data_IF_996992735414
#
_entry.id   IF_996992735414
#
_cell.length_a   1.000
_cell.length_b   1.000
_cell.length_c   1.000
_cell.angle_alpha   90.00
_cell.angle_beta   90.00
_cell.angle_gamma   90.00
#
_symmetry.space_group_name_H-M   'P 1'
#
loop_
_entity.id
_entity.type
_entity.pdbx_description
1 polymer ?
#
# COMPACT_ATOMS: atom_id res chain seq x y z
N UNK A 1 33.37 -66.84 43.04
CA UNK A 1 33.07 -65.24 43.19
C UNK A 1 33.71 -65.27 41.68
N UNK A 2 32.91 -65.20 40.83
CA UNK A 2 32.72 -64.31 39.88
C UNK A 2 31.62 -63.38 39.12
N UNK A 3 32.07 -62.14 38.82
CA UNK A 3 31.66 -60.43 39.03
C UNK A 3 30.93 -60.41 38.11
N UNK A 4 29.85 -60.25 37.79
CA UNK A 4 29.06 -60.06 36.03
C UNK A 4 29.04 -58.46 36.17
N UNK A 5 29.36 -58.15 34.91
CA UNK A 5 29.71 -56.94 34.49
C UNK A 5 28.23 -56.31 33.93
N UNK A 6 27.67 -55.51 34.63
CA UNK A 6 26.39 -54.62 33.90
C UNK A 6 26.65 -53.74 32.72
N UNK A 7 26.91 -53.98 31.38
CA UNK A 7 26.50 -52.55 30.37
C UNK A 7 25.35 -51.51 30.48
N UNK A 8 25.80 -50.67 31.31
CA UNK A 8 24.57 -49.98 31.15
C UNK A 8 24.74 -48.96 29.71
N UNK A 9 24.11 -49.50 28.82
CA UNK A 9 23.70 -48.68 27.33
C UNK A 9 22.74 -47.48 27.90
N UNK A 10 23.52 -46.32 27.89
CA UNK A 10 22.78 -44.96 27.77
C UNK A 10 22.58 -44.48 26.71
N UNK A 11 20.89 -44.82 26.55
CA UNK A 11 20.32 -44.60 25.15
C UNK A 11 20.37 -42.46 25.23
N UNK A 12 21.21 -41.82 25.05
CA UNK A 12 20.94 -40.32 24.94
C UNK A 12 20.22 -39.84 24.04
N UNK A 13 18.98 -39.86 24.28
CA UNK A 13 17.90 -39.12 23.34
C UNK A 13 18.20 -37.76 23.15
N UNK A 14 18.80 -37.47 22.19
CA UNK A 14 18.71 -36.08 21.62
C UNK A 14 17.14 -36.05 21.22
N UNK A 15 16.34 -35.33 21.92
CA UNK A 15 15.10 -34.00 21.57
C UNK A 15 15.95 -33.02 20.96
N UNK A 16 15.78 -33.39 19.75
CA UNK A 16 15.64 -32.02 18.84
C UNK A 16 14.75 -31.59 18.45
N UNK A 17 14.58 -30.20 19.90
CA UNK A 17 13.51 -29.33 20.05
C UNK A 17 13.85 -28.69 18.79
N UNK A 18 13.47 -28.59 17.40
CA UNK A 18 13.10 -28.08 16.30
C UNK A 18 12.94 -26.27 16.97
N UNK A 19 13.26 -25.32 17.46
CA UNK A 19 12.07 -24.26 17.41
C UNK A 19 11.98 -23.76 16.59
N UNK A 20 10.78 -23.60 16.48
CA UNK A 20 10.13 -22.76 15.32
C UNK A 20 10.81 -21.59 14.89
N UNK A 21 11.54 -21.61 13.87
CA UNK A 21 12.36 -20.44 13.62
C UNK A 21 11.57 -19.03 13.53
N UNK A 22 11.21 -17.96 14.22
CA UNK A 22 10.59 -16.52 14.26
C UNK A 22 10.27 -16.39 13.01
N UNK A 23 9.53 -16.37 12.59
CA UNK A 23 9.55 -15.53 10.95
C UNK A 23 9.86 -14.21 10.86
N UNK A 24 11.07 -14.07 10.16
CA UNK A 24 11.86 -12.16 9.91
C UNK A 24 10.19 -11.59 9.91
N UNK A 25 9.84 -10.39 10.83
CA UNK A 25 9.14 -9.36 10.65
C UNK A 25 9.67 -8.95 9.26
N UNK A 26 8.18 -9.17 8.40
CA UNK A 26 8.62 -8.57 6.95
C UNK A 26 9.07 -7.22 6.93
N UNK A 27 10.26 -6.72 6.52
CA UNK A 27 11.01 -5.35 6.10
C UNK A 27 9.94 -4.68 5.28
N UNK A 28 9.52 -3.61 5.24
CA UNK A 28 8.66 -2.71 4.55
C UNK A 28 9.19 -1.04 4.68
N UNK A 29 9.11 -0.28 3.86
CA UNK A 29 9.18 1.21 3.67
C UNK A 29 8.57 1.75 2.42
N UNK A 30 8.20 2.62 2.45
CA UNK A 30 7.27 3.70 1.84
C UNK A 30 8.63 5.27 0.86
N UNK A 31 8.45 5.13 -0.45
CA UNK A 31 9.28 6.12 -0.90
C UNK A 31 7.99 7.20 -1.81
N UNK A 32 7.74 8.33 -1.68
CA UNK A 32 6.89 9.48 -1.84
C UNK A 32 7.80 10.31 -2.92
N UNK A 33 7.55 10.04 -4.79
CA UNK A 33 7.97 11.27 -5.30
C UNK A 33 7.48 11.74 -5.75
N UNK A 34 7.55 13.69 -5.39
CA UNK A 34 7.16 14.75 -5.06
C UNK A 34 6.79 15.36 -6.80
N UNK A 35 7.61 14.90 -7.83
CA UNK A 35 7.69 15.17 -8.91
C UNK A 35 6.84 14.05 -9.99
N UNK A 36 6.48 13.21 -9.36
CA UNK A 36 5.71 12.24 -9.69
C UNK A 36 4.49 12.46 -9.35
N UNK A 37 4.03 12.86 -8.55
CA UNK A 37 2.93 12.41 -7.37
C UNK A 37 2.22 11.17 -7.49
N UNK A 38 3.45 10.39 -6.92
CA UNK A 38 3.83 9.14 -6.17
C UNK A 38 4.25 8.37 -4.91
N UNK A 39 3.27 7.26 -4.80
CA UNK A 39 4.01 6.74 -3.52
C UNK A 39 3.82 5.78 -4.07
N UNK A 40 5.41 4.86 -3.52
CA UNK A 40 5.56 3.53 -4.01
C UNK A 40 6.09 2.81 -2.28
N UNK A 41 5.30 1.41 -2.23
CA UNK A 41 5.32 0.53 -1.32
C UNK A 41 5.70 -0.40 -1.52
N UNK A 42 6.76 -0.56 -0.66
CA UNK A 42 7.94 -2.15 -0.45
C UNK A 42 7.76 -3.00 0.64
N UNK A 43 7.62 -4.11 0.25
CA UNK A 43 7.39 -5.17 1.32
C UNK A 43 8.16 -6.48 0.95
N UNK A 44 9.55 -6.81 1.60
CA UNK A 44 10.69 -8.07 2.34
C UNK A 44 11.10 -7.49 0.28
N UNK A 45 11.89 -6.15 0.61
CA UNK A 45 12.76 -5.92 -0.20
C UNK A 45 11.84 -5.89 -2.23
N UNK A 46 10.36 -5.91 -2.27
CA UNK A 46 10.09 -5.87 -3.08
C UNK A 46 8.93 -4.91 -3.75
N UNK A 47 9.29 -3.88 -4.56
CA UNK A 47 8.36 -3.15 -4.96
C UNK A 47 6.60 -3.55 -5.39
N UNK A 48 5.44 -3.76 -3.94
CA UNK A 48 4.56 -3.79 -4.40
C UNK A 48 3.35 -3.16 -4.49
N UNK A 49 3.69 -1.88 -4.41
CA UNK A 49 2.25 -0.99 -5.04
C UNK A 49 3.03 0.94 -5.36
N UNK A 50 2.81 1.37 -6.43
CA UNK A 50 2.84 2.35 -6.82
C UNK A 50 1.24 3.00 -6.91
N UNK A 51 1.30 3.96 -6.02
CA UNK A 51 -0.11 4.63 -5.84
C UNK A 51 -0.06 6.01 -6.72
N UNK A 52 -0.90 6.86 -7.20
CA UNK A 52 -0.71 8.51 -7.30
C UNK A 52 -1.57 8.98 -6.13
N UNK A 53 -0.57 10.11 -5.85
CA UNK A 53 -1.10 10.67 -4.65
C UNK A 53 -0.93 12.41 -4.57
N UNK A 54 -1.58 13.37 -3.71
CA UNK A 54 -1.17 14.55 -3.76
C UNK A 54 -0.42 15.16 -3.08
N UNK A 55 0.17 15.72 -3.42
CA UNK A 55 1.59 16.39 -2.62
C UNK A 55 0.74 18.04 -2.30
N UNK A 56 1.85 18.70 -1.64
CA UNK A 56 2.09 19.90 -1.09
C UNK A 56 1.98 21.05 -2.73
N UNK A 57 0.69 22.16 -2.51
CA UNK A 57 1.08 22.87 -3.44
C UNK A 57 2.15 23.86 -3.93
N UNK A 58 3.09 23.92 -2.57
CA UNK A 58 4.21 24.65 -3.11
C UNK A 58 5.43 23.13 -2.54
N UNK A 59 6.44 23.51 -3.50
CA UNK A 59 7.99 22.23 -3.45
C UNK A 59 8.14 22.56 -1.86
N UNK A 60 8.27 23.36 -0.77
CA UNK A 60 8.36 23.14 0.59
C UNK A 60 7.43 22.53 1.64
N UNK A 61 6.33 22.51 0.81
CA UNK A 61 4.81 22.21 1.94
C UNK A 61 5.19 20.94 2.36
N UNK A 62 5.36 19.97 1.38
CA UNK A 62 5.48 18.49 1.27
C UNK A 62 7.39 18.37 1.69
N UNK A 63 7.45 18.22 2.89
CA UNK A 63 8.93 18.52 3.40
C UNK A 63 9.86 16.62 2.46
N UNK A 64 11.13 17.34 2.07
CA UNK A 64 11.95 15.58 1.50
C UNK A 64 12.94 15.79 2.45
N UNK A 65 13.23 14.01 2.76
CA UNK A 65 13.99 13.74 3.76
C UNK A 65 13.66 12.25 4.14
N UNK A 66 13.90 11.85 5.45
CA UNK A 66 13.65 10.62 5.99
C UNK A 66 12.69 10.74 7.48
N UNK A 67 12.09 9.76 6.79
CA UNK A 67 10.73 10.17 8.13
C UNK A 67 10.39 8.90 8.63
N UNK A 68 9.52 8.31 9.44
CA UNK A 68 9.28 7.10 10.14
C UNK A 68 7.34 7.38 10.19
N UNK A 69 6.50 6.08 10.01
CA UNK A 69 5.29 6.18 10.02
C UNK A 69 5.62 6.02 11.79
N UNK A 70 4.98 7.21 12.66
CA UNK A 70 5.00 7.32 14.46
C UNK A 70 3.35 6.83 14.87
N UNK A 71 2.44 7.07 13.90
CA UNK A 71 1.43 6.88 14.92
C UNK A 71 0.10 6.87 13.73
N UNK A 72 -1.24 5.80 13.88
CA UNK A 72 -1.82 5.29 12.59
C UNK A 72 -3.34 5.33 13.33
N UNK A 73 -4.08 6.69 12.85
CA UNK A 73 -5.95 6.90 13.52
C UNK A 73 -6.66 6.20 12.18
N UNK A 74 -7.52 6.13 12.70
CA UNK A 74 -8.66 5.55 11.63
C UNK A 74 -9.74 6.31 11.82
N UNK A 75 -10.31 7.41 11.02
CA UNK A 75 -11.47 8.43 11.02
C UNK A 75 -10.90 9.87 12.40
N UNK A 76 -9.68 9.90 11.52
CA UNK A 76 -8.95 11.10 12.75
C UNK A 76 -10.10 12.33 12.42
N UNK A 77 -10.72 13.16 13.63
CA UNK A 77 -11.36 14.31 13.36
C UNK A 77 -10.32 15.65 12.51
N UNK A 78 -10.60 16.54 12.24
CA UNK A 78 -10.73 17.61 11.55
C UNK A 78 -10.59 19.02 12.39
N UNK A 79 -10.02 18.97 13.01
CA UNK A 79 -10.01 19.74 14.47
C UNK A 79 -10.14 21.05 14.40
N UNK A 80 -8.97 21.77 13.06
CA UNK A 80 -9.32 22.74 12.59
C UNK A 80 -10.58 23.16 11.69
N UNK A 81 -11.37 22.64 11.39
CA UNK A 81 -12.81 22.48 10.19
C UNK A 81 -13.94 22.50 11.37
N UNK A 82 -13.57 21.90 12.58
CA UNK A 82 -14.61 21.30 13.58
C UNK A 82 -15.17 19.92 13.10
N UNK A 83 -15.17 19.06 11.93
CA UNK A 83 -15.44 18.37 11.38
C UNK A 83 -15.10 16.52 12.17
N UNK A 84 -16.07 15.96 12.56
CA UNK A 84 -15.88 14.70 12.95
C UNK A 84 -15.46 13.61 11.69
N UNK A 85 -14.90 12.81 13.20
CA UNK A 85 -14.08 11.68 12.45
C UNK A 85 -15.28 10.75 11.43
N UNK A 86 -15.05 10.28 10.24
CA UNK A 86 -15.59 9.44 9.42
C UNK A 86 -16.52 10.39 8.70
N UNK A 87 -16.66 11.19 8.58
CA UNK A 87 -17.62 12.43 8.03
C UNK A 87 -17.30 12.90 6.51
N UNK A 88 -18.24 12.55 5.31
CA UNK A 88 -17.77 12.31 4.27
C UNK A 88 -17.00 13.70 3.91
N UNK A 89 -17.18 14.98 4.65
CA UNK A 89 -16.80 15.86 4.40
C UNK A 89 -15.26 15.91 4.80
N UNK A 90 -15.12 15.38 5.64
CA UNK A 90 -13.44 15.04 6.68
C UNK A 90 -12.46 15.40 5.21
N UNK A 91 -11.66 16.38 5.44
CA UNK A 91 -10.28 16.50 3.89
C UNK A 91 -9.30 14.96 4.69
N UNK A 92 -9.22 14.53 5.60
CA UNK A 92 -8.02 13.39 6.21
C UNK A 92 -8.67 12.50 5.19
N UNK A 93 -9.93 12.09 5.01
CA UNK A 93 -10.45 10.75 5.09
C UNK A 93 -10.38 10.06 5.57
N UNK A 94 -10.37 8.57 5.72
CA UNK A 94 -11.08 7.65 6.85
C UNK A 94 -9.53 7.16 7.26
N UNK A 95 -8.28 7.22 6.92
CA UNK A 95 -6.60 7.00 7.55
C UNK A 95 -6.05 7.53 7.59
N UNK A 96 -4.89 7.44 8.36
CA UNK A 96 -4.47 8.46 8.97
C UNK A 96 -3.23 7.89 9.38
N UNK A 97 -1.73 7.98 7.88
CA UNK A 97 -0.35 7.74 9.36
C UNK A 97 0.48 8.80 8.92
N UNK A 98 0.58 9.28 10.47
CA UNK A 98 1.27 10.50 10.63
C UNK A 98 2.98 9.97 10.55
N UNK A 99 3.25 11.30 10.01
CA UNK A 99 5.32 11.48 9.89
C UNK A 99 5.86 12.49 10.86
N UNK A 100 7.12 11.54 11.14
CA UNK A 100 7.46 12.53 12.19
C UNK A 100 8.26 13.83 11.60
N UNK A 101 7.45 14.41 10.80
CA UNK A 101 8.51 15.39 9.76
C UNK A 101 8.46 16.79 10.55
N UNK A 102 9.53 17.31 10.28
CA UNK A 102 9.29 18.87 11.28
C UNK A 102 9.11 18.87 12.88
N UNK A 103 9.58 18.11 13.58
CA UNK A 103 9.18 17.41 15.26
C UNK A 103 7.57 17.11 15.19
N UNK A 104 6.89 17.37 14.51
CA UNK A 104 5.11 17.01 14.66
C UNK A 104 4.96 16.08 15.23
N UNK A 105 5.84 14.73 14.95
CA UNK A 105 5.92 13.27 15.55
C UNK A 105 3.88 12.82 15.01
N UNK A 106 4.06 12.61 14.08
CA UNK A 106 2.71 12.41 13.22
C UNK A 106 1.26 13.24 13.74
N UNK A 107 1.36 13.90 13.98
CA UNK A 107 -0.08 15.33 14.53
C UNK A 107 -0.29 16.04 13.26
N UNK A 108 0.96 16.88 12.31
CA UNK A 108 0.48 17.71 11.49
C UNK A 108 0.98 17.36 10.12
N UNK A 109 2.01 16.47 9.78
CA UNK A 109 1.88 15.33 8.45
C UNK A 109 1.71 14.23 8.42
N UNK A 110 1.26 13.84 7.21
CA UNK A 110 0.42 12.68 7.06
C UNK A 110 0.42 12.12 5.45
N UNK A 111 0.63 10.71 5.61
CA UNK A 111 -0.11 10.54 4.48
C UNK A 111 -1.70 9.49 5.06
N UNK A 112 -2.55 10.35 3.99
CA UNK A 112 -3.90 10.09 4.90
C UNK A 112 -4.63 9.71 3.48
N UNK A 113 -6.26 10.21 3.69
CA UNK A 113 -7.27 9.25 3.12
C UNK A 113 -7.64 11.13 2.49
N UNK A 114 -8.97 11.21 1.84
CA UNK A 114 -9.08 12.82 1.33
C UNK A 114 -10.94 12.82 1.04
N UNK A 115 -12.00 13.84 0.77
CA UNK A 115 -12.72 14.14 0.49
C UNK A 115 -12.70 14.50 -1.17
N UNK A 116 -12.17 14.68 -1.74
CA UNK A 116 -11.42 15.52 -2.92
C UNK A 116 -11.06 14.99 -3.56
N UNK A 117 -11.71 13.26 -4.68
CA UNK A 117 -11.14 12.55 -4.85
C UNK A 117 -10.04 12.82 -6.68
N UNK A 118 -10.87 13.87 -6.72
CA UNK A 118 -10.25 14.77 -8.71
C UNK A 118 -8.56 15.58 -7.77
N UNK A 119 -7.96 15.09 -6.24
CA UNK A 119 -6.81 16.41 -5.72
C UNK A 119 -5.67 15.72 -6.32
N UNK A 120 -6.00 13.97 -6.22
CA UNK A 120 -4.96 13.16 -6.28
C UNK A 120 -4.11 13.12 -7.84
N UNK A 121 -2.98 12.73 -7.60
CA UNK A 121 -2.25 13.04 -8.65
C UNK A 121 -1.53 14.46 -9.05
N UNK A 122 -2.19 15.55 -8.22
CA UNK A 122 -1.38 17.13 -8.20
C UNK A 122 -0.96 17.57 -7.07
N UNK A 123 -0.92 18.76 -7.44
CA UNK A 123 -0.23 19.74 -5.96
C UNK A 123 -1.10 20.40 -5.71
N UNK A 124 -1.77 19.89 -4.34
CA UNK A 124 -2.98 20.46 -4.14
C UNK A 124 -2.84 20.07 -2.42
N UNK A 125 -2.19 19.73 -1.74
CA UNK A 125 -1.94 19.74 0.05
C UNK A 125 -1.50 20.61 0.44
N UNK A 126 -1.44 21.19 1.92
CA UNK A 126 -1.36 22.15 2.42
C UNK A 126 0.67 21.31 2.84
N UNK A 127 0.91 20.13 2.56
CA UNK A 127 2.14 19.58 2.89
C UNK A 127 2.11 18.36 3.24
N UNK A 128 0.64 17.99 3.32
CA UNK A 128 0.57 16.22 3.67
C UNK A 128 0.55 15.37 2.23
N UNK A 129 0.59 14.04 2.08
CA UNK A 129 0.20 13.58 0.97
C UNK A 129 -1.31 12.39 1.31
N UNK A 130 -1.81 13.21 0.13
CA UNK A 130 -3.30 12.35 0.50
C UNK A 130 -3.44 11.73 -1.16
N UNK A 131 -4.13 10.08 -0.22
CA UNK A 131 -4.51 9.50 -1.37
C UNK A 131 -6.08 9.10 -1.49
N UNK A 132 -6.18 8.46 -2.38
CA UNK A 132 -7.45 7.53 -2.32
C UNK A 132 -8.18 7.16 -1.14
N UNK A 133 -9.27 7.25 -0.45
CA UNK A 133 -9.48 6.46 0.64
C UNK A 133 -9.46 4.86 0.64
N UNK A 134 -9.77 4.46 -0.59
CA UNK A 134 -9.47 3.05 -0.71
C UNK A 134 -7.97 2.52 -0.82
N UNK A 135 -7.07 3.13 -1.20
CA UNK A 135 -5.55 2.99 -1.23
C UNK A 135 -5.45 3.01 -0.01
N UNK A 136 -6.09 4.22 0.88
CA UNK A 136 -4.69 4.19 2.16
C UNK A 136 -5.38 3.11 3.24
N UNK A 137 -6.78 2.60 3.20
CA UNK A 137 -7.23 1.84 4.02
C UNK A 137 -6.37 0.78 3.62
N UNK A 138 -6.06 0.24 2.30
CA UNK A 138 -5.28 -0.54 1.45
C UNK A 138 -3.82 -0.65 2.76
N UNK A 139 -3.23 0.27 2.59
CA UNK A 139 -1.69 1.07 2.80
C UNK A 139 -1.63 0.83 4.74
N UNK A 140 -2.88 1.23 4.97
CA UNK A 140 -2.99 1.24 6.50
C UNK A 140 -3.04 -0.05 7.20
N UNK A 141 -3.52 -1.23 5.82
CA UNK A 141 -3.57 -2.84 6.76
C UNK A 141 -2.18 -3.32 6.96
N UNK A 142 -1.23 -2.55 6.15
CA UNK A 142 -0.12 -2.86 5.58
C UNK A 142 1.16 -2.73 6.73
N UNK A 143 1.30 -1.43 6.43
CA UNK A 143 2.30 -0.23 6.79
C UNK A 143 2.28 -0.37 8.67
N UNK A 144 3.26 -0.43 9.24
CA UNK A 144 3.38 -0.74 10.56
C UNK A 144 3.95 0.47 10.81
N UNK A 145 3.86 0.47 12.39
CA UNK A 145 4.36 1.84 13.18
C UNK A 145 5.76 1.76 13.07
N UNK A 146 6.97 2.61 12.65
CA UNK A 146 8.05 2.86 12.63
C UNK A 146 8.46 2.60 11.26
N UNK A 147 7.42 2.02 10.11
CA UNK A 147 7.77 2.10 8.59
C UNK A 147 8.69 2.89 8.11
N UNK A 148 9.84 3.24 7.58
CA UNK A 148 10.89 4.06 7.02
C UNK A 148 9.72 4.48 5.65
N UNK A 149 9.91 5.95 5.54
CA UNK A 149 9.32 6.88 4.81
C UNK A 149 10.23 7.74 4.15
N UNK A 150 10.87 7.65 2.78
CA UNK A 150 11.71 8.71 2.13
C UNK A 150 10.63 9.66 1.54
N UNK A 151 10.63 10.82 1.34
CA UNK A 151 10.46 12.21 0.49
C UNK A 151 11.44 12.73 -0.17
N UNK A 152 11.14 12.53 -1.71
CA UNK A 152 12.00 13.11 -2.71
C UNK A 152 11.72 13.89 -3.39
N UNK A 153 12.46 14.74 -4.55
CA UNK A 153 11.88 14.90 -5.84
C UNK A 153 12.88 14.69 -6.82
N UNK A 154 12.59 13.28 -8.11
CA UNK A 154 13.88 12.91 -8.26
C UNK A 154 12.84 11.75 -9.52
N UNK A 155 13.87 12.55 -10.80
CA UNK A 155 13.67 11.32 -12.41
C UNK A 155 13.94 9.81 -12.27
N UNK A 156 14.71 9.41 -10.83
CA UNK A 156 15.42 8.06 -10.96
C UNK A 156 14.25 6.85 -10.72
N UNK A 157 14.18 5.97 -11.24
CA UNK A 157 13.73 4.78 -10.71
C UNK A 157 13.46 4.26 -8.88
N UNK A 158 12.09 3.99 -8.61
CA UNK A 158 12.08 3.86 -7.32
C UNK A 158 13.26 2.36 -6.49
N UNK A 159 13.68 1.85 -7.51
CA UNK A 159 15.05 0.81 -6.90
C UNK A 159 16.06 1.59 -6.79
N UNK A 160 16.63 2.68 -7.53
CA UNK A 160 17.61 4.10 -7.81
C UNK A 160 17.37 4.33 -6.47
N UNK A 161 16.59 5.24 -6.51
CA UNK A 161 16.00 5.84 -5.09
C UNK A 161 16.08 5.29 -3.68
N UNK A 162 15.98 3.92 -3.56
CA UNK A 162 15.69 2.91 -2.20
C UNK A 162 17.02 2.60 -1.96
N UNK A 163 18.23 2.22 -3.43
CA UNK A 163 19.58 2.50 -3.18
C UNK A 163 20.08 3.16 -2.60
N UNK A 164 19.97 4.11 -2.89
CA UNK A 164 20.76 5.86 -2.85
C UNK A 164 20.05 5.81 -1.02
N UNK A 165 19.09 5.44 -0.45
CA UNK A 165 18.77 5.45 0.82
C UNK A 165 19.02 5.05 1.72
N UNK A 166 19.52 3.77 1.42
CA UNK A 166 20.33 2.71 1.92
C UNK A 166 18.85 1.70 2.45
N UNK A 167 18.15 1.54 1.65
CA UNK A 167 16.75 0.32 1.52
C UNK A 167 17.17 -0.20 0.32
N UNK A 168 16.71 -1.44 0.84
CA UNK A 168 17.49 -2.41 0.06
C UNK A 168 16.36 -2.69 -0.47
N UNK A 169 16.36 -2.25 -2.04
CA UNK A 169 14.96 -2.98 -3.25
C UNK A 169 15.33 -3.71 -3.85
N UNK A 170 15.23 -4.39 -4.24
CA UNK A 170 15.44 -6.34 -5.29
C UNK A 170 14.99 -5.87 -6.10
N UNK A 171 15.53 -5.48 -7.41
CA UNK A 171 14.62 -5.15 -8.71
C UNK A 171 13.57 -5.33 -9.13
N UNK A 172 12.37 -4.84 -8.88
CA UNK A 172 11.09 -5.16 -9.79
C UNK A 172 11.40 -5.67 -11.45
N UNK A 173 12.11 -6.66 -11.49
CA UNK A 173 11.77 -7.44 -13.26
C UNK A 173 10.57 -7.23 -13.24
N UNK A 174 9.44 -6.92 -12.99
CA UNK A 174 7.98 -7.10 -13.31
C UNK A 174 7.70 -5.16 -13.83
N UNK A 175 6.66 -5.12 -14.78
CA UNK A 175 6.27 -3.71 -15.15
C UNK A 175 5.78 -3.16 -13.92
N UNK A 176 5.65 -1.62 -13.73
CA UNK A 176 5.18 -1.50 -12.75
C UNK A 176 3.90 -1.86 -12.83
N UNK A 177 3.75 -2.69 -11.80
CA UNK A 177 2.53 -3.02 -11.10
C UNK A 177 1.59 -1.80 -10.69
N UNK A 178 1.30 -1.23 -11.50
CA UNK A 178 -0.36 -0.04 -11.13
C UNK A 178 -1.06 -0.58 -9.75
N UNK A 179 -0.95 -1.20 -8.28
CA UNK A 179 -1.56 -1.93 -7.89
C UNK A 179 -2.59 -0.66 -6.92
N UNK A 180 -2.36 0.74 -8.07
CA UNK A 180 -3.48 1.54 -7.51
C UNK A 180 -4.96 1.03 -7.84
N UNK A 181 -5.98 1.88 -7.22
CA UNK A 181 -7.27 1.69 -7.65
C UNK A 181 -7.18 1.50 -8.97
N UNK A 182 -8.09 0.02 -9.80
CA UNK A 182 -8.27 0.40 -11.46
C UNK A 182 -9.14 1.16 -11.50
N UNK A 183 -9.41 1.59 -12.34
CA UNK A 183 -10.89 2.44 -13.08
C UNK A 183 -10.59 3.16 -14.21
N UNK A 184 -11.99 3.34 -14.95
CA UNK A 184 -12.20 3.39 -15.93
C UNK A 184 -10.81 4.61 -16.74
N UNK A 185 -10.19 4.56 -17.59
CA UNK A 185 -8.83 4.67 -18.15
C UNK A 185 -7.58 4.49 -18.03
N UNK A 186 -7.25 3.38 -16.56
CA UNK A 186 -6.11 2.91 -16.47
C UNK A 186 -6.14 1.67 -17.59
N UNK A 187 -4.51 1.68 -17.35
CA UNK A 187 -4.17 0.59 -18.63
C UNK A 187 -2.93 -0.24 -18.12
N UNK A 188 -2.64 -1.07 -18.59
CA UNK A 188 -1.40 -1.91 -18.41
C UNK A 188 -1.74 -3.20 -17.97
N UNK A 189 -0.55 -3.99 -17.51
CA UNK A 189 -0.70 -5.39 -17.24
C UNK A 189 -1.82 -5.74 -15.81
N UNK A 190 -1.73 -4.33 -14.83
CA UNK A 190 -2.64 -5.23 -13.94
C UNK A 190 -4.43 -4.98 -14.61
N UNK A 191 -4.49 -4.19 -15.39
CA UNK A 191 -5.65 -4.28 -16.66
C UNK A 191 -5.90 -5.64 -17.01
N UNK A 192 -4.62 -6.50 -17.32
CA UNK A 192 -5.24 -7.46 -18.20
C UNK A 192 -5.42 -8.47 -17.24
N UNK A 193 -4.34 -8.40 -16.06
CA UNK A 193 -5.05 -9.21 -15.03
C UNK A 193 -6.05 -9.23 -14.37
N UNK A 194 -6.97 -7.80 -14.61
CA UNK A 194 -7.93 -7.71 -13.92
C UNK A 194 -9.49 -8.03 -14.78
N UNK A 195 -9.08 -7.85 -16.24
CA UNK A 195 -9.99 -8.29 -17.68
C UNK A 195 -9.55 -9.72 -17.08
N UNK A 196 -8.71 -10.66 -17.48
CA UNK A 196 -8.78 -12.03 -16.83
C UNK A 196 -9.42 -12.58 -15.91
N UNK A 197 -9.05 -12.58 -14.79
CA UNK A 197 -9.90 -12.61 -13.70
C UNK A 197 -11.56 -12.05 -13.83
N UNK A 198 -11.67 -11.12 -14.32
CA UNK A 198 -13.40 -11.14 -14.35
C UNK A 198 -13.96 -12.18 -15.75
N UNK A 199 -13.62 -11.76 -16.82
CA UNK A 199 -14.01 -12.94 -17.52
C UNK A 199 -14.15 -14.25 -17.28
N UNK A 200 -12.61 -15.00 -16.61
CA UNK A 200 -12.94 -15.86 -15.52
C UNK A 200 -14.09 -16.01 -14.37
N UNK A 201 -14.25 -14.86 -14.08
CA UNK A 201 -15.50 -15.04 -13.14
C UNK A 201 -17.03 -15.00 -14.12
N UNK A 202 -17.10 -15.31 -15.22
CA UNK A 202 -18.32 -14.87 -16.21
C UNK A 202 -18.58 -13.16 -16.15
N UNK A 203 -17.85 -12.61 -15.68
CA UNK A 203 -18.14 -11.01 -16.08
C UNK A 203 -17.28 -10.62 -17.28
N UNK A 204 -17.74 -10.91 -18.95
CA UNK A 204 -17.00 -10.50 -19.81
C UNK A 204 -16.85 -9.14 -20.16
N UNK A 205 -15.29 -8.69 -19.79
CA UNK A 205 -14.44 -7.39 -20.59
C UNK A 205 -14.78 -7.36 -22.47
N UNK A 206 -15.07 -8.24 -22.82
CA UNK A 206 -14.91 -8.19 -24.70
C UNK A 206 -13.48 -8.67 -25.33
N UNK A 207 -12.53 -7.73 -24.28
CA UNK A 207 -11.23 -8.09 -24.87
C UNK A 207 -10.28 -7.68 -23.68
N UNK A 208 -8.83 -8.49 -23.87
CA UNK A 208 -7.92 -8.44 -22.57
C UNK A 208 -6.52 -7.88 -22.95
N UNK A 209 -6.96 -6.03 -23.98
CA UNK A 209 -5.99 -5.44 -24.19
C UNK A 209 -5.40 -4.59 -23.25
N UNK A 210 -5.64 -4.74 -21.93
CA UNK A 210 -4.76 -3.90 -20.63
C UNK A 210 -5.71 -2.73 -20.97
N UNK A 211 -6.66 -2.19 -21.28
CA UNK A 211 -7.65 -1.12 -21.22
C UNK A 211 -9.01 -1.19 -20.85
N UNK A 212 -8.94 -0.44 -19.37
CA UNK A 212 -9.74 -0.01 -18.92
C UNK A 212 -11.20 0.75 -19.50
N UNK A 213 -11.80 0.14 -20.37
CA UNK A 213 -12.29 0.93 -21.08
C UNK A 213 -13.98 1.07 -20.88
N UNK A 214 -14.87 1.47 -21.59
CA UNK A 214 -16.11 0.83 -21.40
C UNK A 214 -17.02 -0.25 -20.98
N UNK A 215 -16.29 -1.48 -21.54
CA UNK A 215 -16.80 -3.15 -21.15
C UNK A 215 -16.35 -3.51 -19.99
N UNK A 216 -14.53 -3.12 -19.73
CA UNK A 216 -13.99 -3.27 -18.24
C UNK A 216 -14.87 -2.89 -17.07
N UNK A 217 -15.26 -1.30 -17.28
CA UNK A 217 -15.92 -0.95 -16.40
C UNK A 217 -17.07 -1.51 -16.13
N UNK A 218 -18.13 -1.69 -17.37
CA UNK A 218 -19.33 -2.76 -16.77
C UNK A 218 -19.11 -4.07 -16.35
N UNK A 219 -18.36 -4.66 -16.30
CA UNK A 219 -17.99 -6.39 -15.84
C UNK A 219 -17.33 -5.67 -14.51
N UNK A 220 -16.97 -4.64 -14.11
CA UNK A 220 -16.39 -4.66 -12.96
C UNK A 220 -17.75 -4.32 -11.73
N UNK A 221 -18.38 -2.91 -12.48
CA UNK A 221 -19.66 -2.70 -11.60
C UNK A 221 -20.96 -3.96 -11.74
N UNK A 222 -21.14 -5.12 -12.64
CA UNK A 222 -21.88 -6.83 -12.60
C UNK A 222 -21.02 -7.21 -11.46
N UNK A 223 -19.80 -7.49 -11.49
CA UNK A 223 -18.62 -8.12 -10.35
C UNK A 223 -19.53 -7.43 -8.77
N UNK A 224 -19.34 -6.48 -9.00
CA UNK A 224 -19.56 -5.21 -7.72
C UNK A 224 -20.81 -6.30 -6.85
N UNK A 225 -21.80 -5.52 -7.68
CA UNK A 225 -23.05 -5.83 -7.42
C UNK A 225 -23.49 -7.20 -7.30
N UNK A 226 -22.64 -8.23 -7.99
CA UNK A 226 -23.01 -9.83 -7.26
C UNK A 226 -22.26 -10.31 -6.21
N UNK A 227 -21.58 -9.12 -5.97
CA UNK A 227 -20.38 -9.26 -4.47
C UNK A 227 -20.80 -8.52 -3.53
N UNK A 228 -22.29 -7.76 -3.52
CA UNK A 228 -22.57 -7.27 -2.91
C UNK A 228 -21.49 -6.08 -2.26
N UNK A 229 -20.77 -5.47 -3.44
CA UNK A 229 -19.62 -4.48 -3.09
C UNK A 229 -20.48 -2.91 -3.60
N UNK A 230 -19.71 -1.70 -3.13
CA UNK A 230 -20.05 -0.99 -3.52
C UNK A 230 -20.20 -0.81 -5.04
N UNK A 231 -21.02 -0.02 -5.54
CA UNK A 231 -21.20 -0.55 -7.14
C UNK A 231 -20.33 1.19 -7.53
N UNK A 232 -18.61 0.96 -7.32
CA UNK A 232 -18.24 2.38 -8.06
C UNK A 232 -17.36 2.50 -9.49
N UNK A 233 -17.66 1.11 -9.64
CA UNK A 233 -16.27 0.80 -10.73
C UNK A 233 -14.49 1.17 -10.56
N UNK A 234 -14.84 0.87 -9.06
CA UNK A 234 -13.65 1.22 -8.89
C UNK A 234 -12.90 -0.30 -8.12
N UNK A 235 -11.80 -0.79 -8.75
CA UNK A 235 -11.33 -2.16 -8.72
C UNK A 235 -10.10 -1.49 -7.52
N UNK A 236 -10.79 -1.02 -6.28
CA UNK A 236 -10.15 -1.54 -5.15
C UNK A 236 -9.94 -2.17 -4.04
N UNK A 237 -9.46 -2.66 -2.82
CA UNK A 237 -8.96 -3.22 -2.05
C UNK A 237 -10.32 -4.51 -1.95
N UNK A 238 -11.24 -4.26 -1.72
CA UNK A 238 -12.43 -5.12 -1.88
C UNK A 238 -12.91 -6.03 -2.69
N UNK A 239 -12.76 -5.23 -3.97
CA UNK A 239 -13.18 -5.72 -5.39
C UNK A 239 -11.75 -6.63 -5.49
N UNK A 240 -10.70 -6.31 -5.40
CA UNK A 240 -9.49 -6.83 -5.47
C UNK A 240 -9.26 -8.02 -4.73
N UNK A 241 -9.59 -8.02 -3.31
CA UNK A 241 -9.67 -9.39 -2.47
C UNK A 241 -10.81 -10.07 -3.12
N UNK A 242 -11.90 -9.86 -3.54
CA UNK A 242 -12.97 -10.35 -3.96
C UNK A 242 -12.98 -11.21 -5.46
N UNK A 243 -11.68 -10.47 -6.13
CA UNK A 243 -11.73 -11.35 -7.25
C UNK A 243 -10.30 -11.98 -7.20
N UNK A 244 -10.04 -12.27 -6.05
CA UNK A 244 -8.84 -13.02 -5.59
C UNK A 244 -7.05 -12.46 -5.94
N UNK A 245 -7.03 -11.49 -6.34
CA UNK A 245 -5.71 -10.63 -6.54
C UNK A 245 -4.87 -10.14 -5.57
N UNK A 246 -5.22 -10.58 -4.50
CA UNK A 246 -4.79 -10.04 -3.18
C UNK A 246 -4.77 -11.33 -2.54
#
# INVERSE_FOLDING_TARGET
MKKFVVLLLTFSFLLFFAHPAKAAAASQFIIINKSKNELAYYENSRLKSVFKVATGRQKSYTPEGKFKVVNKIVNRPYYSGHIPGGDPRNPLGNRWLGLNARGTWGTTYAIHGNNNAKSIGTYASAGCIRMYNNEVQWLFTRVKVNTRVVIVSSSKSYDSIASAYGLKGKGSSLPAYSTGTLKKGSKGEAVKELQKLLTQKGYSTKEIDGIFGKNTDSAVRKFQKAKKLKVDGLVGPATKKALGML
#
